data_IF_707873906022
#
_entry.id   IF_707873906022
#
_cell.length_a   1.000
_cell.length_b   1.000
_cell.length_c   1.000
_cell.angle_alpha   90.00
_cell.angle_beta   90.00
_cell.angle_gamma   90.00
#
_symmetry.space_group_name_H-M   'P 1'
#
loop_
_entity.id
_entity.type
_entity.pdbx_description
1 polymer ?
#
# COMPACT_ATOMS: atom_id res chain seq x y z
N UNK A 1 0.76 4.86 -4.98
CA UNK A 1 0.07 5.57 -4.22
C UNK A 1 -0.01 6.92 -3.83
N UNK A 2 1.43 6.94 -3.61
CA UNK A 2 1.86 8.30 -3.09
C UNK A 2 2.24 9.65 -4.47
N UNK A 3 2.42 9.23 -5.59
CA UNK A 3 2.57 10.00 -6.83
C UNK A 3 1.52 10.26 -6.99
N UNK A 4 0.05 9.27 -7.21
CA UNK A 4 -1.40 9.75 -7.66
C UNK A 4 -1.63 11.27 -7.04
N UNK A 5 -1.46 10.86 -5.26
CA UNK A 5 -2.12 12.38 -4.13
C UNK A 5 -1.22 13.07 -4.35
N UNK A 6 0.15 13.23 -4.55
CA UNK A 6 0.90 14.45 -5.00
C UNK A 6 0.70 15.01 -5.89
N UNK A 7 0.55 14.36 -7.34
CA UNK A 7 0.06 14.76 -8.31
C UNK A 7 -1.17 15.16 -9.02
N UNK A 8 -2.18 14.70 -8.27
CA UNK A 8 -3.34 14.98 -7.92
C UNK A 8 -4.46 15.86 -6.90
N UNK A 9 -3.80 15.62 -5.86
CA UNK A 9 -4.44 15.53 -4.43
C UNK A 9 -5.18 14.90 -4.04
N UNK A 10 -6.45 14.69 -2.86
CA UNK A 10 -7.29 13.89 -2.41
C UNK A 10 -7.94 14.46 -3.67
N UNK A 11 -8.31 13.10 -4.20
CA UNK A 11 -9.67 13.26 -5.26
C UNK A 11 -11.14 13.16 -4.82
N UNK A 12 -11.24 12.62 -2.85
CA UNK A 12 -12.66 13.09 -2.82
C UNK A 12 -13.25 14.51 -2.80
N UNK A 13 -12.08 15.49 -1.97
CA UNK A 13 -12.05 16.09 -1.40
C UNK A 13 -11.67 17.31 -2.63
N UNK A 14 -11.20 17.29 -3.31
CA UNK A 14 -10.70 17.91 -4.41
C UNK A 14 -9.48 19.18 -4.22
N UNK A 15 -8.63 18.96 -3.16
CA UNK A 15 -7.68 19.33 -2.61
C UNK A 15 -6.95 20.43 -4.00
N UNK A 16 -6.86 20.26 -4.80
CA UNK A 16 -5.90 21.06 -6.29
C UNK A 16 -7.19 21.99 -6.92
N UNK A 17 -8.77 21.75 -6.94
CA UNK A 17 -9.51 22.35 -7.66
C UNK A 17 -9.54 22.20 -8.65
N UNK A 18 -8.85 20.44 -9.37
CA UNK A 18 -9.82 20.29 -10.44
C UNK A 18 -10.78 20.77 -11.46
N UNK A 19 -11.36 20.34 -12.41
CA UNK A 19 -12.90 20.09 -13.08
C UNK A 19 -13.26 19.09 -12.57
N UNK A 20 -14.85 18.68 -12.44
CA UNK A 20 -15.36 17.67 -11.70
C UNK A 20 -16.36 17.63 -12.43
N UNK A 21 -16.57 16.09 -12.73
CA UNK A 21 -18.22 15.75 -13.22
C UNK A 21 -18.55 14.70 -12.64
N UNK A 22 -19.78 13.83 -12.94
CA UNK A 22 -20.13 13.29 -11.78
C UNK A 22 -19.77 11.92 -12.46
N UNK A 23 -19.24 10.49 -11.87
CA UNK A 23 -18.84 9.33 -12.90
C UNK A 23 -20.20 9.11 -13.60
N UNK A 24 -21.46 8.90 -13.39
CA UNK A 24 -22.86 8.97 -14.58
C UNK A 24 -22.32 9.51 -15.86
N UNK A 25 -21.83 10.86 -16.06
CA UNK A 25 -21.60 11.61 -17.06
C UNK A 25 -19.87 11.33 -17.72
N UNK A 26 -19.07 10.79 -16.98
CA UNK A 26 -17.98 10.77 -17.97
C UNK A 26 -17.30 9.30 -17.49
N UNK A 27 -17.61 8.17 -16.91
CA UNK A 27 -17.98 6.68 -16.76
C UNK A 27 -18.91 6.08 -16.48
N UNK A 28 -19.91 6.09 -17.23
CA UNK A 28 -21.41 5.87 -16.69
C UNK A 28 -20.83 3.67 -16.84
N UNK A 29 -22.00 3.58 -16.21
CA UNK A 29 -22.23 2.08 -16.21
C UNK A 29 -22.63 1.26 -17.55
N UNK A 30 -21.88 0.69 -18.03
CA UNK A 30 -21.79 0.05 -19.56
C UNK A 30 -21.26 -0.97 -19.57
N UNK A 31 -21.41 -1.91 -19.30
CA UNK A 31 -21.75 -3.26 -20.19
C UNK A 31 -21.24 -3.23 -21.58
N UNK A 32 -20.37 -4.47 -21.84
CA UNK A 32 -19.67 -4.80 -23.31
C UNK A 32 -20.83 -5.04 -24.40
N UNK A 33 -21.02 -4.62 -25.39
CA UNK A 33 -22.01 -5.08 -26.19
C UNK A 33 -21.73 -6.32 -27.03
N UNK A 34 -20.58 -6.74 -26.83
CA UNK A 34 -20.03 -7.88 -27.57
C UNK A 34 -20.70 -9.34 -27.47
N UNK A 35 -21.20 -9.83 -28.53
CA UNK A 35 -21.77 -11.24 -28.31
C UNK A 35 -20.60 -12.37 -27.98
N UNK A 36 -20.35 -12.39 -26.58
CA UNK A 36 -19.86 -13.79 -26.40
C UNK A 36 -20.03 -14.86 -26.97
N UNK A 37 -19.70 -15.99 -27.75
CA UNK A 37 -20.09 -17.55 -27.49
C UNK A 37 -19.34 -18.62 -27.08
N UNK A 38 -19.44 -19.74 -26.89
CA UNK A 38 -18.61 -20.81 -26.09
C UNK A 38 -17.96 -20.73 -25.07
N UNK A 39 -16.91 -20.92 -24.72
CA UNK A 39 -16.35 -21.13 -23.43
C UNK A 39 -15.62 -18.88 -23.54
N UNK A 40 -16.03 -18.60 -22.51
CA UNK A 40 -16.29 -16.98 -22.13
C UNK A 40 -15.26 -16.91 -20.40
N UNK A 41 -14.63 -16.11 -20.70
CA UNK A 41 -14.21 -15.71 -19.42
C UNK A 41 -14.89 -15.22 -18.29
N UNK A 42 -15.22 -15.69 -16.82
CA UNK A 42 -15.78 -15.89 -15.91
C UNK A 42 -15.47 -14.89 -15.27
N UNK A 43 -15.47 -13.76 -14.90
CA UNK A 43 -14.50 -13.21 -13.53
C UNK A 43 -15.42 -13.02 -12.24
N UNK A 44 -15.01 -13.62 -11.20
CA UNK A 44 -15.40 -13.65 -9.94
C UNK A 44 -14.57 -12.23 -8.57
N UNK A 45 -14.93 -12.10 -7.58
CA UNK A 45 -14.58 -11.24 -6.82
C UNK A 45 -13.41 -11.94 -6.15
N UNK A 46 -12.98 -13.07 -6.21
CA UNK A 46 -12.21 -14.00 -5.49
C UNK A 46 -11.01 -13.97 -6.60
N UNK A 47 -11.39 -14.05 -7.61
CA UNK A 47 -10.13 -14.08 -8.59
C UNK A 47 -9.42 -12.44 -8.73
N UNK A 48 -9.53 -11.57 -8.14
CA UNK A 48 -8.75 -10.61 -7.64
C UNK A 48 -8.38 -9.97 -6.75
N UNK A 49 -6.87 -9.76 -6.81
CA UNK A 49 -6.44 -9.53 -5.43
C UNK A 49 -6.74 -7.94 -5.13
N UNK A 50 -6.43 -8.59 -3.75
CA UNK A 50 -7.12 -7.03 -3.29
C UNK A 50 -5.76 -6.09 -3.09
N UNK A 51 -6.70 -5.03 -3.38
CA UNK A 51 -5.99 -3.79 -3.37
C UNK A 51 -4.44 -3.60 -4.41
N UNK A 52 -4.62 -4.05 -5.37
CA UNK A 52 -3.60 -4.65 -5.87
C UNK A 52 -3.95 -3.97 -7.57
N UNK A 53 -5.53 -4.35 -8.25
CA UNK A 53 -5.78 -4.46 -9.29
C UNK A 53 -5.33 -5.00 -10.57
N UNK A 54 -5.15 -6.80 -9.68
CA UNK A 54 -4.42 -7.80 -10.49
C UNK A 54 -5.82 -8.97 -10.52
N UNK A 55 -5.56 -9.88 -11.70
CA UNK A 55 -6.58 -10.74 -11.65
C UNK A 55 -5.82 -11.94 -11.62
N UNK A 56 -5.70 -12.90 -10.17
CA UNK A 56 -4.96 -13.79 -9.81
C UNK A 56 -5.15 -14.95 -10.62
N UNK A 57 -6.27 -15.17 -11.32
CA UNK A 57 -7.18 -16.29 -11.63
C UNK A 57 -7.80 -16.16 -12.93
N UNK A 58 -7.95 -16.85 -14.24
CA UNK A 58 -8.85 -17.39 -15.29
C UNK A 58 -9.37 -17.72 -15.51
N UNK A 59 -10.81 -17.98 -15.63
CA UNK A 59 -12.00 -19.20 -15.37
C UNK A 59 -12.45 -19.14 -16.90
N UNK A 60 -12.47 -20.15 -17.86
CA UNK A 60 -13.56 -19.82 -18.81
C UNK A 60 -14.54 -21.03 -18.48
N UNK A 61 -15.73 -20.81 -18.75
CA UNK A 61 -17.43 -21.43 -18.85
C UNK A 61 -17.73 -21.20 -19.65
N UNK A 62 -18.33 -22.48 -20.04
CA UNK A 62 -19.79 -22.10 -21.41
C UNK A 62 -20.73 -21.07 -20.81
N UNK A 63 -21.03 -20.34 -21.67
CA UNK A 63 -21.70 -18.82 -21.45
C UNK A 63 -23.29 -19.42 -21.09
N UNK A 64 -23.83 -20.37 -21.51
CA UNK A 64 -25.33 -21.12 -20.94
C UNK A 64 -25.25 -21.39 -19.17
N UNK A 65 -23.83 -21.44 -18.39
CA UNK A 65 -23.64 -21.62 -16.88
C UNK A 65 -24.23 -20.25 -16.26
N UNK A 66 -23.99 -19.38 -16.80
CA UNK A 66 -23.68 -18.11 -16.33
C UNK A 66 -25.04 -17.02 -15.69
N UNK A 67 -25.14 -17.46 -14.52
CA UNK A 67 -26.59 -16.89 -13.59
C UNK A 67 -25.91 -15.36 -13.06
N UNK A 68 -26.89 -14.47 -13.41
CA UNK A 68 -26.29 -12.88 -12.37
C UNK A 68 -24.81 -12.41 -13.10
N UNK A 69 -24.75 -12.26 -13.74
CA UNK A 69 -23.64 -12.09 -14.77
C UNK A 69 -24.16 -10.32 -15.42
N UNK A 70 -22.62 -9.96 -16.07
CA UNK A 70 -22.82 -8.70 -16.90
C UNK A 70 -21.38 -9.06 -17.53
N UNK A 71 -21.44 -8.70 -19.24
CA UNK A 71 -20.09 -8.28 -19.84
C UNK A 71 -19.65 -7.17 -19.51
N UNK A 72 -18.47 -7.42 -20.23
CA UNK A 72 -17.09 -6.43 -20.00
C UNK A 72 -16.34 -6.03 -21.14
N UNK A 73 -15.24 -5.38 -21.53
CA UNK A 73 -14.37 -5.54 -22.28
C UNK A 73 -13.04 -4.87 -22.25
N UNK A 74 -11.69 -4.45 -22.47
CA UNK A 74 -10.88 -4.06 -22.12
C UNK A 74 -11.03 -2.45 -22.23
N UNK A 75 -12.35 -1.41 -22.32
CA UNK A 75 -12.63 -0.77 -22.90
C UNK A 75 -13.02 -0.27 -20.72
N UNK A 76 -13.18 -1.32 -20.20
CA UNK A 76 -13.83 -1.38 -18.91
C UNK A 76 -13.12 -0.90 -17.97
N UNK A 77 -13.31 -0.33 -16.92
CA UNK A 77 -13.10 -0.28 -15.63
C UNK A 77 -13.76 -1.01 -14.39
N UNK A 78 -13.86 -2.27 -14.13
CA UNK A 78 -14.52 -3.06 -13.41
C UNK A 78 -14.31 -2.76 -11.78
N UNK A 79 -15.28 -2.15 -11.00
CA UNK A 79 -15.33 -1.59 -9.18
C UNK A 79 -15.88 -2.44 -8.57
N UNK A 80 -15.36 -3.35 -7.62
CA UNK A 80 -16.42 -3.83 -6.76
C UNK A 80 -16.88 -3.15 -5.74
N UNK A 81 -19.02 -3.02 -5.70
CA UNK A 81 -19.28 -2.34 -5.13
C UNK A 81 -19.20 -2.85 -3.70
N UNK A 82 -19.02 -4.29 -3.16
CA UNK A 82 -19.08 -5.31 -2.52
C UNK A 82 -17.72 -5.27 -1.61
N UNK A 83 -18.21 -5.07 -0.35
CA UNK A 83 -16.93 -5.30 0.85
C UNK A 83 -16.22 -3.90 0.19
N UNK A 84 -16.22 -2.38 -0.11
CA UNK A 84 -14.99 -1.37 -0.32
C UNK A 84 -13.81 -1.95 0.11
N UNK A 85 -13.93 -2.05 1.30
CA UNK A 85 -12.54 -2.03 2.24
C UNK A 85 -11.57 -3.12 1.17
N UNK A 86 -11.93 -4.10 0.20
CA UNK A 86 -11.47 -4.96 -0.31
C UNK A 86 -10.51 -4.66 -1.44
N UNK A 87 -11.17 -3.49 -2.15
CA UNK A 87 -10.36 -2.42 -2.81
C UNK A 87 -10.24 -3.23 -4.19
N UNK A 88 -11.38 -3.96 -4.47
CA UNK A 88 -10.68 -4.63 -6.11
C UNK A 88 -10.91 -3.98 -6.90
N UNK A 89 -10.52 -3.26 -7.65
CA UNK A 89 -10.54 -2.36 -9.15
C UNK A 89 -9.95 -2.99 -9.96
N UNK A 90 -10.47 -3.47 -11.50
CA UNK A 90 -9.70 -4.04 -12.23
C UNK A 90 -9.96 -3.56 -13.72
N UNK A 91 -9.07 -3.53 -14.51
CA UNK A 91 -8.97 -2.97 -16.33
C UNK A 91 -8.86 -4.49 -16.74
N UNK A 92 -9.68 -5.16 -17.35
CA UNK A 92 -9.68 -6.49 -18.27
C UNK A 92 -8.71 -6.38 -19.37
N UNK A 93 -7.86 -7.07 -19.44
CA UNK A 93 -6.99 -7.79 -20.82
C UNK A 93 -7.81 -7.75 -21.88
N UNK A 94 -9.46 -8.87 -21.52
CA UNK A 94 -9.91 -9.48 -22.65
C UNK A 94 -11.46 -9.12 -22.67
N UNK A 95 -11.97 -9.38 -23.48
CA UNK A 95 -13.97 -9.40 -23.21
C UNK A 95 -14.26 -10.41 -22.01
N UNK A 96 -15.20 -10.24 -21.31
CA UNK A 96 -15.79 -11.76 -20.53
C UNK A 96 -16.72 -11.18 -20.23
N UNK A 97 -17.66 -12.07 -19.02
CA UNK A 97 -18.36 -11.97 -18.10
C UNK A 97 -18.41 -11.47 -16.24
N UNK A 98 -18.85 -11.25 -16.07
CA UNK A 98 -17.95 -10.99 -14.56
C UNK A 98 -19.57 -10.94 -13.76
N UNK A 99 -19.76 -11.16 -12.19
CA UNK A 99 -20.65 -11.22 -11.29
C UNK A 99 -20.75 -9.55 -11.31
N UNK A 100 -22.85 -9.67 -10.86
CA UNK A 100 -23.15 -8.47 -10.60
C UNK A 100 -22.70 -7.53 -9.90
N UNK A 101 -21.82 -7.66 -8.96
CA UNK A 101 -21.30 -7.10 -7.72
C UNK A 101 -20.02 -6.21 -8.47
N UNK A 102 -19.17 -6.42 -9.71
CA UNK A 102 -18.36 -6.31 -10.16
C UNK A 102 -19.03 -4.87 -11.43
N UNK A 103 -19.21 -3.49 -10.84
CA UNK A 103 -19.81 -2.53 -12.04
C UNK A 103 -19.08 -1.82 -12.76
N UNK A 104 -19.08 -2.16 -14.27
CA UNK A 104 -18.13 -1.69 -15.75
C UNK A 104 -18.51 -0.48 -16.23
N UNK A 105 -17.65 -0.17 -15.42
CA UNK A 105 -17.86 1.51 -15.22
C UNK A 105 -16.49 1.88 -16.67
N UNK A 106 -17.15 2.77 -18.17
CA UNK A 106 -16.55 2.61 -19.50
C UNK A 106 -15.96 4.70 -19.53
N UNK A 107 -14.66 4.55 -19.19
CA UNK A 107 -14.39 6.17 -19.14
C UNK A 107 -14.47 6.39 -20.68
N UNK A 108 -14.97 7.77 -20.97
CA UNK A 108 -14.98 8.61 -22.02
C UNK A 108 -13.48 9.36 -22.22
N UNK A 109 -13.23 8.70 -23.44
CA UNK A 109 -11.53 8.42 -23.50
C UNK A 109 -10.78 9.38 -23.79
N UNK A 110 -12.06 10.58 -24.49
CA UNK A 110 -11.53 11.84 -24.36
C UNK A 110 -11.27 12.73 -23.40
N UNK A 111 -11.52 12.16 -21.87
CA UNK A 111 -11.91 13.13 -21.16
C UNK A 111 -11.22 12.69 -19.94
N UNK A 112 -11.34 11.26 -19.65
CA UNK A 112 -10.84 10.61 -18.44
C UNK A 112 -10.14 9.17 -18.76
N UNK A 113 -9.32 9.04 -18.68
CA UNK A 113 -8.36 7.49 -18.75
C UNK A 113 -8.34 6.69 -18.20
N UNK A 114 -8.74 5.17 -18.76
CA UNK A 114 -9.39 4.27 -17.90
C UNK A 114 -8.18 3.73 -16.80
N UNK A 115 -7.13 4.11 -16.94
CA UNK A 115 -5.50 3.77 -15.75
C UNK A 115 -5.98 4.97 -14.75
N UNK A 116 -6.12 6.17 -15.19
CA UNK A 116 -6.05 7.34 -14.35
C UNK A 116 -7.02 6.61 -13.16
N UNK A 117 -8.92 6.48 -13.92
CA UNK A 117 -10.10 6.18 -13.11
C UNK A 117 -9.60 5.09 -12.13
N UNK A 118 -9.35 4.27 -12.79
CA UNK A 118 -8.80 2.92 -11.81
C UNK A 118 -7.62 3.24 -10.82
N UNK A 119 -6.87 3.99 -10.77
CA UNK A 119 -6.30 4.32 -9.75
C UNK A 119 -6.72 5.45 -8.82
N UNK A 120 -7.78 6.15 -9.28
CA UNK A 120 -8.60 7.12 -8.19
C UNK A 120 -9.68 6.48 -7.54
N UNK A 121 -9.98 5.34 -8.11
CA UNK A 121 -10.66 4.58 -7.02
C UNK A 121 -10.12 3.11 -6.49
N UNK A 122 -8.85 2.94 -6.56
CA UNK A 122 -7.95 2.52 -5.98
C UNK A 122 -7.29 3.26 -4.78
N UNK A 123 -7.46 4.57 -4.94
CA UNK A 123 -6.89 5.11 -3.63
C UNK A 123 -7.44 5.02 -2.62
N UNK A 124 -6.91 5.20 -1.31
CA UNK A 124 -7.11 5.03 -0.10
C UNK A 124 -8.42 5.71 0.25
N UNK A 125 -8.02 7.51 -0.28
CA UNK A 125 -8.97 8.31 -0.03
C UNK A 125 -10.17 8.01 -0.13
N UNK A 126 -10.74 7.34 -1.83
CA UNK A 126 -11.69 7.15 -2.33
C UNK A 126 -12.17 5.91 -1.65
N UNK A 127 -11.22 4.54 -1.65
CA UNK A 127 -11.56 3.54 -0.53
C UNK A 127 -12.47 3.97 0.70
N UNK A 128 -11.95 4.66 1.53
CA UNK A 128 -12.01 5.03 2.37
C UNK A 128 -13.87 6.00 2.56
N UNK A 129 -13.81 6.68 1.47
CA UNK A 129 -15.08 7.30 1.43
C UNK A 129 -16.60 6.28 0.92
N UNK A 130 -15.77 5.14 0.10
CA UNK A 130 -16.33 3.96 -0.47
C UNK A 130 -17.28 3.31 0.80
N UNK A 131 -16.21 3.58 1.84
CA UNK A 131 -16.38 2.40 2.92
C UNK A 131 -17.35 2.51 4.32
N UNK A 132 -17.00 4.22 3.99
CA UNK A 132 -17.61 5.06 5.21
C UNK A 132 -19.36 4.92 4.77
N UNK A 133 -19.75 5.33 3.31
CA UNK A 133 -21.18 4.99 3.04
C UNK A 133 -22.05 3.79 2.68
N UNK A 134 -20.62 3.02 2.52
CA UNK A 134 -21.29 1.41 2.61
C UNK A 134 -22.63 1.46 3.50
N UNK A 135 -23.36 0.18 2.60
CA UNK A 135 -24.49 0.26 3.73
C UNK A 135 -24.42 -1.83 4.06
N UNK A 136 -25.13 -2.14 5.21
CA UNK A 136 -24.63 -3.64 5.43
C UNK A 136 -23.64 -3.97 6.01
N UNK A 137 -24.05 -4.97 7.28
CA UNK A 137 -23.10 -5.20 8.27
C UNK A 137 -22.28 -6.15 8.74
N UNK A 138 -22.60 -7.72 7.51
CA UNK A 138 -22.11 -8.46 6.98
C UNK A 138 -21.12 -8.72 5.81
N UNK A 139 -21.79 -7.74 4.82
CA UNK A 139 -21.70 -7.51 3.56
C UNK A 139 -21.66 -6.26 2.99
N UNK A 140 -20.96 -5.19 3.46
CA UNK A 140 -21.12 -4.13 3.41
C UNK A 140 -20.96 -3.55 1.99
N UNK A 141 -21.94 -2.81 1.16
CA UNK A 141 -21.64 -2.43 -0.40
C UNK A 141 -21.68 -0.95 -0.62
N UNK A 142 -21.09 -0.31 -1.25
CA UNK A 142 -21.61 1.13 -1.84
C UNK A 142 -22.37 0.89 -2.72
N UNK A 143 -23.61 1.41 -2.23
CA UNK A 143 -24.86 1.89 -3.38
C UNK A 143 -24.26 2.86 -4.29
N UNK A 144 -25.28 2.45 -5.46
CA UNK A 144 -24.72 2.63 -7.02
C UNK A 144 -25.10 4.08 -7.03
N UNK A 145 -26.21 4.69 -6.79
CA UNK A 145 -26.11 6.27 -6.28
C UNK A 145 -24.97 7.10 -6.18
N UNK A 146 -25.00 6.76 -5.21
CA UNK A 146 -23.22 7.34 -4.45
C UNK A 146 -22.26 7.64 -5.24
N UNK A 147 -22.00 6.20 -6.09
CA UNK A 147 -21.12 5.87 -6.94
C UNK A 147 -21.20 6.80 -7.97
N UNK A 148 -22.58 7.11 -8.85
CA UNK A 148 -22.93 7.45 -9.93
C UNK A 148 -22.88 9.54 -9.69
N UNK A 149 -23.02 9.50 -8.56
CA UNK A 149 -22.71 11.18 -8.04
C UNK A 149 -21.79 11.50 -7.61
N UNK A 150 -20.59 10.29 -7.44
CA UNK A 150 -19.25 11.08 -7.04
C UNK A 150 -18.49 12.14 -8.08
N UNK A 151 -18.42 13.04 -7.42
CA UNK A 151 -17.71 14.22 -8.25
C UNK A 151 -16.20 13.60 -8.95
N UNK A 152 -15.87 13.07 -10.14
CA UNK A 152 -14.99 12.77 -10.19
C UNK A 152 -14.15 13.75 -10.76
N UNK A 153 -12.70 13.85 -10.52
CA UNK A 153 -11.86 14.93 -11.00
C UNK A 153 -10.95 14.59 -12.13
N UNK A 154 -11.22 16.16 -13.16
CA UNK A 154 -10.93 15.83 -14.49
C UNK A 154 -9.91 17.02 -14.52
N UNK A 155 -8.47 16.19 -14.20
CA UNK A 155 -7.23 16.84 -14.75
C UNK A 155 -6.94 16.91 -16.25
N UNK A 156 -6.36 17.92 -16.91
CA UNK A 156 -6.06 17.85 -18.03
C UNK A 156 -5.63 16.73 -18.62
N UNK A 157 -5.79 16.28 -20.04
CA UNK A 157 -5.48 14.85 -20.41
C UNK A 157 -4.35 14.37 -20.47
N UNK A 158 -2.90 15.56 -20.65
CA UNK A 158 -1.24 15.13 -20.53
C UNK A 158 -1.40 15.53 -19.14
N UNK A 159 -2.11 15.65 -18.34
CA UNK A 159 -1.48 15.30 -16.90
C UNK A 159 -1.96 13.86 -16.36
N UNK A 160 -3.10 13.54 -17.19
CA UNK A 160 -3.95 12.10 -17.01
C UNK A 160 -2.77 10.98 -17.36
N UNK A 161 -2.08 11.50 -18.90
CA UNK A 161 -1.14 10.08 -19.60
C UNK A 161 0.58 10.64 -18.60
N UNK A 162 0.35 12.03 -18.56
CA UNK A 162 1.90 12.07 -17.68
C UNK A 162 1.96 10.80 -16.57
N UNK A 163 0.59 10.89 -15.82
CA UNK A 163 0.46 9.94 -14.64
C UNK A 163 0.38 8.60 -15.56
N UNK A 164 -0.53 8.14 -16.10
CA UNK A 164 -0.24 6.55 -16.98
C UNK A 164 0.83 6.26 -17.27
N UNK A 165 1.66 7.48 -17.88
CA UNK A 165 2.98 6.65 -18.33
C UNK A 165 3.92 6.34 -16.98
N UNK A 166 3.83 6.95 -16.11
CA UNK A 166 4.74 6.99 -14.76
C UNK A 166 3.82 5.76 -13.81
N UNK A 167 2.59 5.13 -13.87
CA UNK A 167 2.08 4.07 -13.45
C UNK A 167 2.28 3.23 -14.36
N UNK A 168 2.27 2.89 -15.31
CA UNK A 168 2.57 1.53 -16.78
C UNK A 168 3.90 1.38 -16.66
N UNK A 169 5.01 2.29 -15.80
CA UNK A 169 6.15 1.59 -15.72
C UNK A 169 6.70 1.48 -14.49
N UNK A 170 5.68 1.46 -13.66
CA UNK A 170 5.59 0.96 -12.18
C UNK A 170 5.31 -0.43 -12.50
N UNK A 171 4.12 -0.37 -13.09
CA UNK A 171 3.49 -1.07 -13.15
C UNK A 171 4.38 -2.61 -13.95
N UNK A 172 5.06 -2.17 -15.43
CA UNK A 172 5.82 -3.47 -16.26
C UNK A 172 7.37 -3.20 -15.17
N UNK A 173 7.68 -2.57 -14.52
CA UNK A 173 8.61 -2.54 -13.34
C UNK A 173 8.92 -3.80 -12.86
N UNK A 174 9.37 -4.88 -12.28
CA UNK A 174 9.35 -6.39 -11.92
C UNK A 174 8.43 -5.90 -10.35
N UNK A 175 8.13 -4.75 -9.80
CA UNK A 175 7.52 -4.36 -8.56
C UNK A 175 5.95 -5.22 -8.54
N UNK A 176 5.07 -5.10 -9.70
CA UNK A 176 3.98 -6.10 -9.42
C UNK A 176 4.43 -8.00 -9.37
N UNK A 177 5.14 -8.31 -10.13
CA UNK A 177 5.99 -9.47 -9.93
C UNK A 177 6.34 -9.77 -8.39
N UNK A 178 6.76 -8.44 -7.89
CA UNK A 178 8.20 -9.21 -6.67
C UNK A 178 6.98 -9.05 -5.43
N UNK A 179 5.99 -8.27 -5.37
CA UNK A 179 4.94 -8.17 -4.14
C UNK A 179 4.25 -9.70 -4.60
N UNK A 180 3.89 -10.25 -6.01
CA UNK A 180 2.99 -11.51 -5.94
C UNK A 180 4.51 -12.86 -5.52
N UNK A 181 5.61 -12.74 -5.66
CA UNK A 181 6.49 -13.33 -5.22
C UNK A 181 6.70 -13.66 -3.61
N UNK A 182 6.78 -12.19 -3.69
CA UNK A 182 7.01 -12.38 -1.91
C UNK A 182 5.30 -13.10 -0.99
N UNK A 183 4.53 -12.78 -1.75
CA UNK A 183 3.26 -13.32 -1.24
C UNK A 183 3.17 -15.13 -1.43
N UNK A 184 3.69 -15.20 -2.47
CA UNK A 184 3.97 -16.30 -2.91
C UNK A 184 4.69 -17.51 -1.80
N UNK A 185 5.82 -16.59 -2.22
CA UNK A 185 6.96 -17.23 -0.90
C UNK A 185 6.34 -17.50 0.48
N UNK A 186 5.50 -16.47 1.08
CA UNK A 186 4.54 -16.34 2.26
C UNK A 186 3.63 -17.21 2.55
N UNK A 187 2.92 -17.63 1.47
CA UNK A 187 1.54 -18.91 1.64
C UNK A 187 2.47 -19.71 1.69
N UNK A 188 3.52 -19.87 0.83
CA UNK A 188 3.60 -21.69 0.87
C UNK A 188 4.91 -21.83 1.64
N UNK A 189 5.40 -20.83 2.77
CA UNK A 189 5.88 -21.11 4.22
C UNK A 189 5.59 -22.14 4.80
N UNK A 190 5.60 -23.30 5.09
CA UNK A 190 5.02 -23.83 6.41
C UNK A 190 5.61 -23.68 7.79
N UNK A 191 6.57 -22.97 7.52
CA UNK A 191 7.72 -22.40 8.19
C UNK A 191 7.24 -21.57 9.27
N UNK A 192 6.58 -21.62 10.53
CA UNK A 192 6.47 -20.14 11.39
C UNK A 192 6.82 -20.36 12.29
N UNK A 193 7.56 -19.13 12.44
CA UNK A 193 8.37 -18.94 14.55
C UNK A 193 7.70 -17.84 15.28
N UNK A 194 8.10 -17.49 16.34
CA UNK A 194 7.66 -16.57 17.26
C UNK A 194 7.93 -15.34 16.63
N UNK A 195 7.65 -14.12 17.17
CA UNK A 195 8.49 -13.19 16.93
C UNK A 195 9.42 -12.79 17.42
N UNK A 196 9.50 -13.49 18.56
CA UNK A 196 10.50 -13.24 19.86
C UNK A 196 11.66 -14.36 19.08
N UNK A 197 11.22 -15.12 18.46
CA UNK A 197 12.51 -16.80 18.52
C UNK A 197 13.49 -15.74 17.44
N UNK A 198 12.70 -15.28 16.14
CA UNK A 198 13.21 -14.68 15.04
C UNK A 198 14.50 -13.12 15.61
N UNK A 199 13.33 -12.60 16.45
CA UNK A 199 13.98 -11.18 16.86
C UNK A 199 14.20 -11.46 18.36
N UNK A 200 15.70 -12.16 18.65
CA UNK A 200 16.23 -12.15 19.60
C UNK A 200 16.70 -11.06 20.99
N UNK A 201 16.69 -10.17 20.29
CA UNK A 201 16.35 -8.50 20.78
C UNK A 201 15.51 -8.08 20.19
N UNK A 202 14.24 -7.70 21.10
CA UNK A 202 13.49 -7.06 20.98
C UNK A 202 13.50 -5.80 22.17
N UNK A 203 12.81 -4.70 21.76
CA UNK A 203 12.96 -3.67 22.74
C UNK A 203 12.22 -2.30 22.42
N UNK A 204 11.21 -2.07 23.40
CA UNK A 204 10.59 -1.39 23.89
C UNK A 204 11.34 0.24 24.02
N UNK A 205 11.18 1.34 23.27
CA UNK A 205 12.56 2.34 23.71
C UNK A 205 12.15 2.33 25.06
N UNK A 206 13.00 4.18 25.11
CA UNK A 206 12.90 4.43 26.79
C UNK A 206 11.77 6.44 26.78
N UNK A 207 11.69 6.26 27.80
CA UNK A 207 11.09 8.06 27.94
C UNK A 207 12.19 8.75 27.99
N UNK A 208 12.19 9.41 26.65
CA UNK A 208 13.55 10.66 26.84
C UNK A 208 13.28 11.59 27.64
N UNK A 209 14.40 12.25 28.15
CA UNK A 209 14.63 13.70 28.87
C UNK A 209 15.08 14.41 27.26
N UNK A 210 14.46 15.07 26.88
CA UNK A 210 14.23 15.99 25.62
C UNK A 210 15.36 17.65 25.84
N UNK A 211 16.38 18.06 24.81
CA UNK A 211 16.92 18.68 24.94
C UNK A 211 16.84 19.51 23.68
N UNK A 212 17.16 20.71 23.48
CA UNK A 212 17.58 21.25 22.20
C UNK A 212 18.45 20.64 20.91
N UNK A 213 19.52 20.05 21.80
CA UNK A 213 20.66 19.69 20.64
C UNK A 213 21.04 18.32 21.51
N UNK A 214 21.75 17.56 21.23
CA UNK A 214 22.67 16.36 21.64
C UNK A 214 23.38 15.68 20.63
N UNK A 215 24.08 14.45 20.80
CA UNK A 215 24.77 13.46 20.06
C UNK A 215 23.72 12.44 20.41
N UNK A 216 22.51 12.36 21.43
CA UNK A 216 21.70 10.89 21.53
C UNK A 216 20.42 11.60 20.90
N UNK A 217 20.39 10.91 19.84
CA UNK A 217 19.56 11.26 18.76
C UNK A 217 17.82 10.13 19.45
N UNK A 218 16.86 10.68 19.22
CA UNK A 218 15.35 9.61 19.27
C UNK A 218 14.88 9.40 18.18
N UNK A 219 14.50 8.38 17.67
CA UNK A 219 13.97 7.85 16.49
C UNK A 219 12.72 7.73 17.32
N UNK A 220 11.31 8.58 16.83
CA UNK A 220 10.53 8.60 17.22
C UNK A 220 8.94 8.03 16.41
N UNK A 221 7.89 8.16 16.75
CA UNK A 221 6.75 7.52 15.67
C UNK A 221 6.76 8.46 14.10
N UNK A 222 7.38 10.14 14.44
CA UNK A 222 7.24 10.45 13.33
C UNK A 222 8.53 10.37 12.28
N UNK A 223 9.33 9.70 12.89
CA UNK A 223 10.58 9.47 12.04
C UNK A 223 10.00 8.02 11.14
N UNK A 224 9.09 7.29 11.39
CA UNK A 224 9.11 5.43 10.91
C UNK A 224 7.97 5.64 9.75
N UNK A 225 8.32 5.67 8.70
CA UNK A 225 7.07 5.79 6.93
C UNK A 225 7.15 4.18 6.61
N UNK A 226 6.32 4.03 5.52
CA UNK A 226 6.59 2.68 5.28
C UNK A 226 7.32 2.47 4.26
N UNK A 227 7.70 3.72 3.65
CA UNK A 227 9.09 3.82 2.80
C UNK A 227 10.48 3.69 3.12
N UNK A 228 10.39 3.98 4.36
CA UNK A 228 12.02 4.16 5.08
C UNK A 228 11.67 5.12 6.30
N UNK A 229 12.75 5.48 6.76
CA UNK A 229 13.28 6.79 8.16
C UNK A 229 13.21 7.91 7.14
N UNK A 230 12.38 8.63 8.39
CA UNK A 230 12.70 10.29 8.00
C UNK A 230 13.15 10.76 8.66
N UNK A 231 14.29 11.64 9.07
CA UNK A 231 15.16 12.26 10.44
C UNK A 231 14.70 13.66 10.78
N UNK A 232 13.96 14.18 9.77
CA UNK A 232 13.57 15.08 10.04
C UNK A 232 12.89 15.72 11.32
N UNK A 233 12.26 14.79 11.80
CA UNK A 233 11.32 14.67 13.24
C UNK A 233 12.32 14.47 13.89
N UNK A 234 13.69 14.19 14.34
CA UNK A 234 14.73 13.52 15.14
C UNK A 234 14.48 14.28 15.71
N UNK A 235 14.02 13.74 17.62
CA UNK A 235 14.67 14.34 18.78
C UNK A 235 15.51 14.26 19.54
N UNK A 236 15.96 14.70 20.48
CA UNK A 236 17.19 15.21 21.60
C UNK A 236 17.11 14.26 22.81
N UNK A 237 18.01 13.55 22.69
CA UNK A 237 18.01 12.67 24.27
C UNK A 237 19.09 13.84 25.01
N UNK A 238 18.99 14.15 26.79
CA UNK A 238 20.05 14.81 27.33
C UNK A 238 21.05 13.72 27.51
N UNK A 239 22.51 13.93 27.16
CA UNK A 239 23.98 13.06 26.87
C UNK A 239 24.13 12.86 28.40
N UNK A 240 24.16 13.44 28.81
CA UNK A 240 24.87 13.27 30.66
C UNK A 240 23.31 12.15 31.60
N UNK A 241 22.13 11.60 31.03
CA UNK A 241 21.76 11.32 31.56
C UNK A 241 22.22 9.71 30.92
N UNK A 242 22.48 8.25 31.53
CA UNK A 242 22.92 7.31 30.69
C UNK A 242 21.95 6.30 30.12
N UNK A 243 22.15 5.99 28.55
CA UNK A 243 20.87 5.19 28.04
C UNK A 243 21.12 3.57 28.48
N UNK A 244 19.99 3.37 29.38
CA UNK A 244 20.05 2.04 30.01
C UNK A 244 19.68 0.76 28.87
N UNK A 245 19.05 1.12 28.06
CA UNK A 245 18.50 0.61 27.05
C UNK A 245 19.35 0.52 25.79
N UNK A 246 18.91 -0.80 24.82
CA UNK A 246 19.52 -0.99 23.42
C UNK A 246 20.12 0.32 22.81
N UNK A 247 21.44 0.95 22.15
CA UNK A 247 21.32 1.09 20.96
C UNK A 247 20.76 0.94 19.32
N UNK A 248 20.10 1.50 19.07
CA UNK A 248 20.05 1.32 17.32
C UNK A 248 21.31 0.83 16.65
N UNK A 249 21.09 -0.42 16.03
CA UNK A 249 22.12 -0.72 14.92
C UNK A 249 21.57 -0.68 13.25
N UNK A 250 22.46 -0.39 12.64
CA UNK A 250 21.66 -1.03 11.01
C UNK A 250 21.17 -2.49 10.79
N UNK A 251 19.80 -1.94 10.61
CA UNK A 251 19.12 -3.60 9.97
C UNK A 251 17.92 -3.70 11.05
N UNK A 252 17.92 -3.23 12.50
CA UNK A 252 16.75 -3.03 12.95
C UNK A 252 15.72 -2.47 12.39
N UNK A 253 14.75 -3.48 12.65
CA UNK A 253 13.37 -3.24 12.43
C UNK A 253 12.84 -2.38 13.03
N UNK A 254 12.33 -1.55 12.78
CA UNK A 254 11.59 -0.21 13.71
C UNK A 254 10.18 -0.36 13.39
N UNK A 255 9.15 -0.70 14.50
CA UNK A 255 7.63 -0.82 14.69
C UNK A 255 7.20 0.33 15.66
N UNK A 256 6.02 1.08 14.91
CA UNK A 256 5.32 2.10 15.66
C UNK A 256 4.27 1.52 16.58
N UNK A 257 4.43 1.29 17.64
CA UNK A 257 3.40 0.59 18.57
C UNK A 257 2.03 1.74 19.12
N UNK A 258 2.40 2.55 18.54
CA UNK A 258 1.11 3.79 19.00
C UNK A 258 0.94 4.35 17.85
N UNK A 259 -0.07 5.35 18.13
CA UNK A 259 -0.33 6.41 17.36
C UNK A 259 -1.60 6.26 16.52
N UNK A 260 -2.70 7.23 16.34
CA UNK A 260 -3.84 7.29 15.46
C UNK A 260 -3.38 7.36 13.89
N UNK A 261 -3.57 6.40 12.98
CA UNK A 261 -2.79 6.32 11.58
C UNK A 261 -1.24 6.27 11.86
N UNK A 262 -0.77 6.29 12.49
CA UNK A 262 0.84 5.87 12.76
C UNK A 262 1.48 3.98 13.46
N UNK A 263 0.40 3.43 14.02
CA UNK A 263 0.70 2.61 14.93
C UNK A 263 0.20 1.46 13.55
N UNK A 264 1.35 0.16 13.52
CA UNK A 264 2.44 -0.24 12.43
C UNK A 264 3.12 -0.20 11.58
N UNK A 265 2.94 1.18 11.64
CA UNK A 265 3.95 1.35 10.27
C UNK A 265 5.39 0.95 11.01
N UNK A 266 6.39 0.55 10.24
CA UNK A 266 7.87 -0.31 10.04
C UNK A 266 8.52 0.07 9.04
N UNK A 267 9.71 0.05 9.24
CA UNK A 267 11.01 0.48 8.58
C UNK A 267 12.27 -0.20 9.26
N UNK A 268 13.36 -0.68 8.07
CA UNK A 268 14.41 -1.12 8.69
C UNK A 268 15.33 0.00 8.52
N UNK A 269 16.00 0.23 10.09
CA UNK A 269 16.78 1.16 10.15
C UNK A 269 18.17 0.77 9.50
N UNK A 270 18.52 2.43 8.90
CA UNK A 270 19.88 2.52 8.19
C UNK A 270 20.49 3.52 9.50
N UNK A 271 21.57 3.31 10.16
CA UNK A 271 22.40 4.10 10.81
C UNK A 271 22.78 5.60 9.70
N UNK A 272 22.81 6.46 9.73
CA UNK A 272 23.82 7.46 9.80
C UNK A 272 25.02 7.18 9.74
N UNK A 273 25.88 7.57 8.92
CA UNK A 273 27.11 7.53 8.59
C UNK A 273 27.91 8.85 9.41
N UNK A 274 27.27 9.26 10.88
CA UNK A 274 27.95 10.72 11.66
C UNK A 274 27.95 9.68 12.73
N UNK A 275 28.67 10.32 13.54
CA UNK A 275 29.39 9.79 15.20
C UNK A 275 28.35 9.78 16.10
N UNK A 276 26.75 9.71 15.82
CA UNK A 276 25.92 10.08 16.92
C UNK A 276 25.21 8.80 17.22
N UNK A 277 24.90 8.97 18.55
CA UNK A 277 24.01 7.78 19.35
C UNK A 277 22.50 7.65 18.86
N UNK A 278 21.45 6.63 18.09
CA UNK A 278 20.44 6.64 17.89
C UNK A 278 19.80 5.58 19.05
N UNK A 279 19.05 6.03 19.43
CA UNK A 279 17.56 5.73 19.97
C UNK A 279 16.21 5.14 20.02
N UNK A 280 15.66 4.71 19.91
CA UNK A 280 13.89 5.14 19.99
C UNK A 280 13.47 5.22 21.28
N UNK A 281 12.29 5.88 21.16
CA UNK A 281 11.65 6.48 21.94
C UNK A 281 10.08 5.30 22.37
N UNK A 282 9.13 5.49 23.54
CA UNK A 282 8.56 4.16 24.23
C UNK A 282 7.40 3.91 22.91
N UNK A 283 7.19 4.86 22.30
CA UNK A 283 6.14 4.41 21.14
C UNK A 283 6.95 3.62 19.81
N UNK A 284 7.86 2.98 20.04
CA UNK A 284 8.89 2.74 19.13
C UNK A 284 9.40 1.32 20.35
N UNK A 285 9.16 0.18 19.06
CA UNK A 285 9.56 -1.48 19.07
C UNK A 285 10.50 -1.35 18.09
N UNK A 286 12.04 -1.90 18.71
CA UNK A 286 13.26 -2.31 17.20
C UNK A 286 13.16 -3.61 17.95
N UNK A 287 13.12 -4.13 16.45
CA UNK A 287 13.37 -5.50 16.31
C UNK A 287 14.47 -5.90 15.67
N UNK A 288 15.72 -7.28 16.31
CA UNK A 288 16.80 -7.02 16.01
C UNK A 288 16.86 -8.59 15.47
N UNK A 289 16.73 -8.65 14.22
CA UNK A 289 16.45 -10.02 13.64
C UNK A 289 17.55 -11.04 13.83
N UNK A 290 17.78 -12.71 14.19
CA UNK A 290 18.78 -13.09 14.01
C UNK A 290 18.60 -13.42 12.10
N UNK A 291 19.61 -12.80 11.79
CA UNK A 291 20.19 -12.76 10.42
C UNK A 291 20.63 -14.04 10.23
N UNK A 292 20.69 -15.45 10.47
CA UNK A 292 20.75 -16.86 10.36
C UNK A 292 19.28 -17.16 10.08
N UNK A 293 18.27 -16.51 10.09
CA UNK A 293 16.92 -17.08 10.69
C UNK A 293 16.32 -16.34 9.47
N UNK A 294 16.70 -15.56 9.98
CA UNK A 294 15.22 -14.09 8.44
C UNK A 294 16.05 -12.71 8.63
N UNK A 295 15.90 -12.35 7.35
CA UNK A 295 16.39 -11.00 7.26
C UNK A 295 15.90 -9.87 7.38
N UNK A 296 16.20 -8.84 8.26
CA UNK A 296 15.80 -7.48 8.29
C UNK A 296 14.52 -7.24 7.25
N UNK A 297 14.67 -7.17 6.04
CA UNK A 297 13.97 -6.79 4.99
C UNK A 297 12.71 -7.49 4.84
N UNK A 298 12.92 -8.99 5.06
CA UNK A 298 11.82 -9.85 4.94
C UNK A 298 11.04 -9.36 6.20
N UNK A 299 11.53 -9.67 7.21
CA UNK A 299 10.64 -9.42 8.49
C UNK A 299 9.86 -7.77 8.37
N UNK A 300 10.22 -6.81 7.52
CA UNK A 300 9.94 -5.53 7.46
C UNK A 300 8.39 -5.53 6.60
N UNK A 301 8.56 -6.46 5.33
CA UNK A 301 7.91 -6.50 4.26
C UNK A 301 7.06 -7.24 4.89
N UNK A 302 7.20 -8.38 5.65
CA UNK A 302 5.89 -9.03 6.42
C UNK A 302 5.12 -8.17 7.39
N UNK A 303 5.68 -7.51 8.15
CA UNK A 303 4.72 -6.36 8.72
C UNK A 303 4.35 -5.75 7.88
N UNK A 304 4.60 -5.21 7.13
CA UNK A 304 3.76 -4.23 6.20
C UNK A 304 2.75 -4.37 5.15
N UNK A 305 2.57 -5.90 5.22
CA UNK A 305 1.56 -6.59 4.80
C UNK A 305 0.18 -6.12 5.09
N UNK A 306 -1.02 -6.15 4.36
CA UNK A 306 -2.43 -5.69 4.66
C UNK A 306 -2.94 -6.65 5.93
N UNK A 307 -2.57 -7.62 5.82
CA UNK A 307 -2.99 -8.82 6.32
C UNK A 307 -2.51 -9.03 7.62
N UNK A 308 -1.24 -9.03 8.04
CA UNK A 308 -0.21 -9.01 9.01
C UNK A 308 -1.04 -7.47 9.78
N UNK A 309 -0.88 -6.63 9.20
CA UNK A 309 -1.19 -4.91 9.68
C UNK A 309 -2.70 -5.77 10.38
N UNK A 310 -4.23 -5.83 9.88
CA UNK A 310 -5.38 -6.57 10.32
C UNK A 310 -4.86 -6.94 11.57
N UNK A 311 -3.76 -8.19 11.15
CA UNK A 311 -3.79 -9.38 12.19
C UNK A 311 -3.44 -8.43 13.56
N UNK A 312 -2.20 -6.95 13.67
CA UNK A 312 -1.12 -7.01 14.75
C UNK A 312 -2.92 -5.93 15.26
N UNK A 313 -3.32 -5.69 14.80
CA UNK A 313 -4.46 -4.39 14.93
C UNK A 313 -5.34 -5.44 15.74
N UNK A 314 -6.04 -6.85 15.24
CA UNK A 314 -7.11 -7.13 15.93
C UNK A 314 -6.19 -8.24 17.02
N UNK A 315 -5.28 -8.54 17.27
CA UNK A 315 -4.71 -9.93 18.35
C UNK A 315 -4.06 -9.07 19.30
N UNK A 316 -3.20 -7.97 18.71
CA UNK A 316 -1.74 -7.12 19.58
C UNK A 316 -1.84 -6.05 20.00
N UNK A 317 -3.16 -5.29 19.68
CA UNK A 317 -3.53 -3.81 19.95
C UNK A 317 -4.21 -4.00 20.50
N UNK A 318 -4.16 -2.97 22.40
CA UNK A 318 -5.24 -2.57 23.40
C UNK A 318 -5.54 -1.16 23.18
N UNK A 319 -6.28 -0.46 23.92
CA UNK A 319 -6.70 0.98 24.09
C UNK A 319 -8.36 1.32 23.44
N UNK A 320 -8.13 2.28 23.56
CA UNK A 320 -9.62 3.19 22.99
C UNK A 320 -9.45 4.31 21.46
N UNK A 321 -10.62 4.08 21.01
CA UNK A 321 -10.57 4.85 19.75
C UNK A 321 -9.32 6.73 19.79
N UNK A 322 -8.75 6.92 20.84
CA UNK A 322 -7.54 7.84 20.74
C UNK A 322 -6.67 7.70 21.28
N UNK A 323 -6.59 6.51 22.28
CA UNK A 323 -5.16 5.97 22.52
C UNK A 323 -5.08 3.97 22.50
N UNK A 324 -4.11 3.81 21.15
CA UNK A 324 -4.15 2.41 20.63
C UNK A 324 -2.45 2.81 21.04
N UNK A 325 -2.33 1.11 21.44
CA UNK A 325 -0.47 0.16 21.87
C UNK A 325 -0.77 -0.78 21.23
N UNK A 326 0.50 -1.19 20.85
CA UNK A 326 0.42 -2.77 20.60
C UNK A 326 1.03 -3.26 22.43
N UNK A 327 0.46 -4.20 22.55
CA UNK A 327 1.13 -5.05 23.34
C UNK A 327 2.16 -5.61 24.13
N UNK A 328 3.10 -5.28 24.35
CA UNK A 328 4.46 -5.69 23.98
C UNK A 328 4.78 -7.43 24.28
N UNK A 329 4.06 -7.78 25.23
CA UNK A 329 3.84 -9.11 25.26
C UNK A 329 3.32 -10.03 24.46
N UNK A 330 2.58 -9.47 23.93
CA UNK A 330 1.70 -10.12 22.96
C UNK A 330 2.24 -10.34 22.01
N UNK A 331 2.69 -9.77 20.77
CA UNK A 331 3.60 -9.60 19.63
C UNK A 331 4.03 -9.88 19.83
N UNK A 332 5.31 -10.15 20.72
CA UNK A 332 6.50 -11.21 20.64
C UNK A 332 5.76 -12.54 20.07
N UNK A 333 5.08 -13.14 20.88
CA UNK A 333 4.23 -14.56 20.15
C UNK A 333 3.26 -14.37 18.93
N UNK A 334 3.51 -13.52 18.01
CA UNK A 334 2.60 -13.26 16.73
C UNK A 334 3.87 -14.09 15.77
N UNK A 335 3.04 -15.16 15.22
CA UNK A 335 3.46 -16.02 14.32
C UNK A 335 4.42 -15.61 12.90
N UNK A 336 5.63 -15.73 12.95
CA UNK A 336 6.10 -15.17 11.82
C UNK A 336 6.31 -16.00 10.34
N UNK A 337 6.44 -16.20 9.49
CA UNK A 337 6.70 -16.74 8.26
C UNK A 337 7.90 -16.71 8.03
N UNK A 338 8.98 -18.06 7.92
CA UNK A 338 10.17 -17.48 7.95
C UNK A 338 10.15 -18.55 6.53
N UNK A 339 10.73 -18.21 5.69
CA UNK A 339 11.19 -18.76 4.39
C UNK A 339 12.63 -19.64 4.36
N UNK A 340 13.49 -20.00 3.35
CA UNK A 340 14.20 -20.64 3.25
C UNK A 340 15.58 -19.70 3.37
N UNK A 341 16.41 -19.63 3.65
CA UNK A 341 17.55 -18.50 3.12
C UNK A 341 18.05 -18.16 1.64
N UNK A 342 17.78 -19.24 0.80
CA UNK A 342 18.02 -18.80 -0.65
C UNK A 342 16.61 -18.09 -1.05
N UNK A 343 15.67 -18.24 -0.41
CA UNK A 343 14.17 -17.40 -0.92
C UNK A 343 14.14 -16.08 -0.02
N UNK A 344 15.07 -16.24 0.83
CA UNK A 344 15.22 -14.49 1.52
C UNK A 344 15.99 -13.69 0.77
N UNK A 345 17.37 -14.65 0.29
CA UNK A 345 18.13 -13.70 -0.44
C UNK A 345 17.60 -13.00 -1.93
N UNK A 346 17.90 -14.24 -2.67
CA UNK A 346 16.72 -13.53 -3.49
C UNK A 346 15.62 -12.46 -3.64
N UNK A 347 14.99 -12.37 -2.63
CA UNK A 347 13.56 -11.49 -2.14
C UNK A 347 14.34 -10.08 -1.66
N UNK A 348 15.41 -10.22 -1.33
CA UNK A 348 15.99 -8.98 -0.92
C UNK A 348 16.95 -8.61 -2.02
N UNK A 349 17.75 -9.60 -2.48
CA UNK A 349 17.82 -8.88 -4.03
C UNK A 349 17.01 -8.10 -5.11
N UNK A 350 15.69 -8.78 -5.14
CA UNK A 350 14.67 -7.97 -6.34
C UNK A 350 13.98 -7.06 -5.73
N UNK A 351 14.13 -6.64 -4.13
CA UNK A 351 13.97 -5.96 -3.20
C UNK A 351 14.39 -4.51 -3.90
N UNK A 352 15.93 -4.99 -3.63
CA UNK A 352 16.94 -3.97 -3.35
C UNK A 352 17.52 -3.30 -5.41
N UNK A 353 17.42 -4.04 -6.35
CA UNK A 353 17.15 -3.46 -7.34
C UNK A 353 15.89 -3.06 -8.11
N UNK A 354 14.55 -3.29 -7.29
CA UNK A 354 13.64 -2.13 -7.56
C UNK A 354 13.84 -1.21 -6.97
N UNK A 355 14.13 -0.81 -5.59
CA UNK A 355 14.29 0.22 -4.86
C UNK A 355 15.21 1.19 -5.62
N UNK A 356 16.35 0.45 -6.26
CA UNK A 356 17.13 1.46 -6.77
C UNK A 356 16.96 1.50 -8.47
N UNK A 357 15.53 1.11 -9.04
CA UNK A 357 15.34 1.61 -10.65
C UNK A 357 14.37 2.60 -10.08
N UNK A 358 13.31 2.45 -8.79
CA UNK A 358 12.44 3.64 -8.24
C UNK A 358 13.13 4.91 -8.17
N UNK A 359 14.37 4.86 -7.36
CA UNK A 359 15.70 5.84 -7.38
C UNK A 359 15.75 6.67 -8.82
N UNK A 360 16.44 6.12 -9.58
CA UNK A 360 16.94 6.66 -10.79
C UNK A 360 15.81 6.66 -11.65
N UNK A 361 14.70 6.56 -11.12
CA UNK A 361 13.28 6.79 -12.18
C UNK A 361 13.39 8.34 -11.75
N UNK A 362 13.17 8.67 -9.98
CA UNK A 362 12.80 10.15 -9.46
C UNK A 362 13.71 11.13 -9.95
N UNK A 363 14.99 10.66 -10.21
CA UNK A 363 15.92 11.28 -10.31
C UNK A 363 15.63 12.10 -11.89
N UNK A 364 15.62 11.01 -12.62
CA UNK A 364 15.33 11.27 -14.19
C UNK A 364 14.16 12.48 -14.05
N UNK A 365 13.18 12.31 -13.01
CA UNK A 365 11.96 13.01 -13.18
C UNK A 365 12.30 14.66 -12.73
N UNK A 366 13.28 14.18 -11.85
CA UNK A 366 13.45 15.86 -11.25
C UNK A 366 14.41 16.25 -12.28
N UNK A 367 15.33 15.93 -12.97
CA UNK A 367 15.37 16.25 -13.85
C UNK A 367 15.25 16.67 -15.39
N UNK A 368 14.22 16.31 -15.64
CA UNK A 368 13.02 16.48 -16.61
C UNK A 368 12.42 17.70 -15.73
N UNK A 369 11.81 17.95 -15.10
CA UNK A 369 10.91 19.19 -13.72
C UNK A 369 11.90 20.06 -14.05
N UNK A 370 13.81 20.33 -13.80
CA UNK A 370 14.54 21.47 -13.95
C UNK A 370 14.41 21.75 -15.13
N UNK A 371 14.64 20.99 -16.36
CA UNK A 371 14.55 21.58 -17.93
C UNK A 371 13.36 22.10 -18.29
N UNK A 372 12.22 21.73 -17.56
CA UNK A 372 11.17 22.07 -18.42
C UNK A 372 10.44 23.68 -17.43
N UNK A 373 10.84 23.47 -16.16
CA UNK A 373 11.30 25.28 -15.93
C UNK A 373 12.17 26.26 -15.93
N UNK A 374 13.39 25.78 -16.45
CA UNK A 374 14.17 26.37 -17.61
C UNK A 374 13.33 27.02 -18.84
N UNK A 375 13.08 26.16 -19.60
CA UNK A 375 12.43 26.43 -20.53
C UNK A 375 11.00 27.45 -20.18
N UNK A 376 10.15 27.25 -19.10
CA UNK A 376 8.96 27.79 -19.02
C UNK A 376 9.87 29.30 -17.98
N UNK A 377 10.52 29.63 -17.98
CA UNK A 377 11.24 30.76 -17.50
C UNK A 377 12.19 32.03 -18.45
N UNK A 378 12.10 31.00 -19.67
CA UNK A 378 12.79 32.00 -20.58
C UNK A 378 11.75 32.22 -21.67
#
# INVERSE_FOLDING_TARGET
>A
MSQFIEMFGNPVTNTKGWKTAKIKDVAPEMPSKEQLSGKIWLLNLDMIESNTGRIIEKVYEDVENALSVQSFDEGNVLFSKLRPYLNKVVIPDEPGMATTELVPLRPETSILHKVFLSHLLRGNQFVNYANDIAGGTKMPRMPLTELRNFDCILPPMDKQLEFVFIAEQVDKSKFGDFKSQFIEMYYNTHNKQTLESVCPIMNKGITPKYVESSSVLVINQACIHWDGQRLGNIKYHNEEIPVRKRILESGDVLLNATGNGTLGRCCVFICPSDNNTYINDGHVIALSTDRAVILPEVLNTYLSLNDTQAEIYRQYVTGSTNQVDIVFSDIKKMKVPVPSMDEQILFVEVLTQADKSEFELRKSIEAIDQVIKSLINN
#
